data_IF_719644881670
#
_entry.id   IF_719644881670
#
_cell.length_a   1.000
_cell.length_b   1.000
_cell.length_c   1.000
_cell.angle_alpha   90.00
_cell.angle_beta   90.00
_cell.angle_gamma   90.00
#
_symmetry.space_group_name_H-M   'P 1'
#
loop_
_entity.id
_entity.type
_entity.pdbx_description
1 polymer ?
#
# COMPACT_ATOMS: atom_id res chain seq x y z
N UNK A 1 34.89 20.73 25.31
CA UNK A 1 34.00 19.80 26.09
C UNK A 1 32.43 20.55 26.47
N UNK A 2 31.65 19.85 25.50
CA UNK A 2 30.38 20.32 25.93
C UNK A 2 29.52 20.17 27.29
N UNK A 3 29.48 20.71 28.25
CA UNK A 3 28.54 20.39 29.25
C UNK A 3 27.34 19.98 28.38
N UNK A 4 26.94 18.30 29.08
CA UNK A 4 25.72 18.17 28.98
C UNK A 4 24.22 18.81 29.31
N UNK A 5 23.39 18.74 29.15
CA UNK A 5 22.35 19.05 29.33
C UNK A 5 21.65 18.87 30.63
N UNK A 6 22.32 19.77 31.95
CA UNK A 6 21.26 19.02 33.16
C UNK A 6 19.86 18.62 33.00
N UNK A 7 19.16 17.50 33.58
CA UNK A 7 18.44 16.86 33.77
C UNK A 7 17.72 16.36 32.29
N UNK A 8 18.78 15.71 31.23
CA UNK A 8 18.53 14.84 30.29
C UNK A 8 18.62 13.87 30.66
N UNK A 9 17.13 12.98 29.95
CA UNK A 9 17.13 11.72 30.09
C UNK A 9 16.54 11.37 28.59
N UNK A 10 17.47 10.38 28.60
CA UNK A 10 17.68 9.52 27.39
C UNK A 10 16.76 8.83 26.49
N UNK A 11 16.27 8.08 27.86
CA UNK A 11 14.96 7.34 27.40
C UNK A 11 13.56 7.93 26.89
N UNK A 12 13.55 9.15 27.61
CA UNK A 12 11.99 10.11 27.76
C UNK A 12 12.69 10.84 25.93
N UNK A 13 14.36 10.77 25.69
CA UNK A 13 14.37 11.77 24.77
C UNK A 13 14.35 10.70 23.37
N UNK A 14 13.91 9.51 23.62
CA UNK A 14 14.10 8.41 22.69
C UNK A 14 12.43 8.02 22.65
N UNK A 15 12.31 8.46 23.23
CA UNK A 15 10.47 8.16 23.31
C UNK A 15 9.78 9.36 22.78
N UNK A 16 10.02 10.80 23.37
CA UNK A 16 9.53 11.47 22.12
C UNK A 16 9.82 11.32 20.79
N UNK A 17 11.06 11.20 20.42
CA UNK A 17 11.88 10.89 19.16
C UNK A 17 10.75 9.67 18.07
N UNK A 18 10.29 8.95 19.12
CA UNK A 18 9.71 7.50 18.24
C UNK A 18 7.71 8.21 17.96
N UNK A 19 7.37 8.64 19.10
CA UNK A 19 6.49 9.30 19.08
C UNK A 19 6.03 10.44 17.53
N UNK A 20 7.17 11.09 17.37
CA UNK A 20 7.62 12.44 16.09
C UNK A 20 7.81 11.29 14.94
N UNK A 21 8.59 10.70 14.99
CA UNK A 21 9.01 9.69 14.06
C UNK A 21 7.38 8.78 13.46
N UNK A 22 6.48 7.95 14.40
CA UNK A 22 5.76 7.68 14.10
C UNK A 22 4.38 8.34 13.83
N UNK A 23 4.15 9.39 14.09
CA UNK A 23 3.41 10.76 13.03
C UNK A 23 3.65 11.40 12.30
N UNK A 24 4.76 11.85 11.86
CA UNK A 24 5.37 12.64 10.89
C UNK A 24 5.86 11.55 9.43
N UNK A 25 5.89 10.19 9.74
CA UNK A 25 6.23 9.22 8.85
C UNK A 25 7.72 9.15 9.01
N UNK A 26 8.19 9.21 9.30
CA UNK A 26 9.85 9.83 9.32
C UNK A 26 10.36 8.36 9.63
N UNK A 27 11.16 7.63 8.53
CA UNK A 27 11.61 6.41 8.50
C UNK A 27 13.28 6.57 9.78
N UNK A 28 12.83 5.60 11.13
CA UNK A 28 13.71 5.10 11.89
C UNK A 28 15.30 4.91 11.17
N UNK A 29 15.37 4.62 10.31
CA UNK A 29 16.87 4.65 9.73
C UNK A 29 17.55 5.46 9.35
N UNK A 30 16.43 6.92 9.52
CA UNK A 30 17.38 8.00 8.90
C UNK A 30 18.26 8.89 10.13
N UNK A 31 18.20 7.88 10.98
CA UNK A 31 18.95 8.48 12.23
C UNK A 31 20.32 7.89 12.01
N UNK A 32 20.71 7.11 11.51
CA UNK A 32 21.56 6.49 11.15
C UNK A 32 22.73 7.65 9.84
N UNK A 33 21.90 8.34 9.44
CA UNK A 33 22.56 8.90 7.86
C UNK A 33 23.74 10.12 9.02
N UNK A 34 24.19 9.94 8.01
CA UNK A 34 25.85 11.11 8.61
C UNK A 34 25.38 12.63 8.97
N UNK A 35 24.42 13.42 7.68
CA UNK A 35 23.76 14.64 8.35
C UNK A 35 23.02 14.83 9.12
N UNK A 36 22.06 14.17 9.07
CA UNK A 36 20.81 13.95 10.57
C UNK A 36 21.23 13.37 11.47
N UNK A 37 22.04 12.87 11.77
CA UNK A 37 23.00 12.77 13.00
C UNK A 37 24.56 14.04 13.41
N UNK A 38 24.71 14.46 12.44
CA UNK A 38 25.61 15.44 12.88
C UNK A 38 24.61 16.90 13.45
N UNK A 39 23.21 16.84 12.85
CA UNK A 39 22.52 18.14 13.23
C UNK A 39 21.97 17.54 14.56
N UNK A 40 21.77 16.54 14.80
CA UNK A 40 21.10 15.92 16.64
C UNK A 40 22.28 16.24 17.50
N UNK A 41 23.58 15.95 16.91
CA UNK A 41 24.98 15.87 18.26
C UNK A 41 24.86 17.48 17.96
N UNK A 42 25.07 18.36 17.02
CA UNK A 42 24.71 20.17 17.62
C UNK A 42 23.84 20.32 18.54
N UNK A 43 22.57 19.56 18.82
CA UNK A 43 21.74 20.16 19.73
C UNK A 43 21.68 19.60 20.86
N UNK A 44 22.49 18.45 20.87
CA UNK A 44 22.94 17.73 22.15
C UNK A 44 23.79 16.27 21.70
N UNK A 45 24.82 16.40 22.20
CA UNK A 45 26.01 15.74 22.19
C UNK A 45 25.83 14.16 22.95
N UNK A 46 25.28 14.12 23.97
CA UNK A 46 24.49 13.18 24.33
C UNK A 46 23.29 12.64 23.96
N UNK A 47 22.77 13.32 23.32
CA UNK A 47 21.39 12.31 22.10
C UNK A 47 21.73 12.21 21.03
N UNK A 48 22.34 10.49 21.47
CA UNK A 48 22.15 9.32 20.55
C UNK A 48 21.84 8.13 20.37
N UNK A 49 20.93 8.29 19.00
CA UNK A 49 19.69 7.61 18.52
C UNK A 49 20.32 6.60 17.37
N UNK A 50 20.20 5.21 17.34
CA UNK A 50 20.67 4.12 16.73
C UNK A 50 19.06 3.96 16.09
N UNK A 51 19.28 3.08 14.99
CA UNK A 51 18.39 2.73 14.29
C UNK A 51 17.43 1.19 15.31
N UNK A 52 18.12 0.61 15.54
CA UNK A 52 17.32 -0.41 16.89
C UNK A 52 16.68 0.13 18.26
N UNK A 53 17.37 1.38 18.53
CA UNK A 53 16.77 2.16 19.78
C UNK A 53 15.43 2.35 19.28
N UNK A 54 15.58 3.48 18.38
CA UNK A 54 14.29 4.32 17.84
C UNK A 54 12.87 3.26 17.48
N UNK A 55 13.71 1.88 16.89
CA UNK A 55 12.83 0.82 16.35
C UNK A 55 12.13 0.41 17.35
N UNK A 56 12.56 0.07 18.42
CA UNK A 56 11.81 -0.15 19.54
C UNK A 56 10.98 0.41 20.35
N UNK A 57 11.34 1.82 20.45
CA UNK A 57 10.72 2.61 20.98
C UNK A 57 9.25 3.06 20.16
N UNK A 58 9.42 2.89 19.05
CA UNK A 58 8.12 2.96 18.00
C UNK A 58 7.59 1.66 18.25
N UNK A 59 8.22 0.85 18.65
CA UNK A 59 7.38 -0.61 18.61
C UNK A 59 6.10 -0.61 20.06
N UNK A 60 6.96 0.09 21.06
CA UNK A 60 6.17 0.17 22.10
C UNK A 60 4.91 1.27 21.76
N UNK A 61 5.52 2.41 21.21
CA UNK A 61 4.41 3.39 20.82
C UNK A 61 3.25 2.86 20.39
N UNK A 62 3.56 2.05 18.84
CA UNK A 62 2.54 1.36 18.48
C UNK A 62 1.60 0.12 18.84
N UNK A 63 1.98 -0.35 20.27
CA UNK A 63 1.58 -1.69 21.05
C UNK A 63 0.72 -1.23 22.02
N UNK A 64 0.96 0.53 22.59
CA UNK A 64 0.28 0.98 23.55
C UNK A 64 -1.05 1.68 22.69
N UNK A 65 -0.83 2.10 21.52
CA UNK A 65 -1.64 3.14 20.45
C UNK A 65 -2.58 1.95 19.78
N UNK A 66 -2.31 0.84 20.17
CA UNK A 66 -3.11 -0.78 19.33
C UNK A 66 -3.95 -1.09 20.70
N UNK A 67 -3.79 -0.86 21.81
CA UNK A 67 -4.53 -0.86 22.81
C UNK A 67 -5.71 -0.04 22.92
N UNK A 68 -5.03 0.80 23.78
CA UNK A 68 -6.13 2.24 23.05
C UNK A 68 -7.56 2.04 21.82
N UNK A 69 -6.68 2.04 21.07
CA UNK A 69 -7.82 1.70 19.38
C UNK A 69 -8.19 0.66 19.81
N UNK A 70 -8.04 -0.86 20.19
CA UNK A 70 -8.74 -1.67 20.51
C UNK A 70 -9.85 -1.67 21.04
N UNK A 71 -9.45 -0.88 22.19
CA UNK A 71 -10.64 -0.28 23.36
C UNK A 71 -11.73 0.60 22.88
N UNK A 72 -11.45 1.26 21.76
CA UNK A 72 -12.52 2.28 21.10
C UNK A 72 -12.95 1.44 20.54
N UNK A 73 -12.73 0.50 19.28
CA UNK A 73 -13.65 -0.37 18.49
C UNK A 73 -14.61 -1.36 18.92
N UNK A 74 -14.20 -2.22 20.38
CA UNK A 74 -14.96 -2.66 20.92
C UNK A 74 -16.18 -2.20 21.47
N UNK A 75 -15.76 -0.55 21.74
CA UNK A 75 -16.86 -0.06 22.28
C UNK A 75 -17.69 1.02 21.15
N UNK A 76 -17.00 1.07 20.57
CA UNK A 76 -17.86 1.73 19.40
C UNK A 76 -19.48 0.75 18.67
N UNK A 77 -20.36 1.59 19.17
CA UNK A 77 -21.73 1.38 19.01
C UNK A 77 -22.10 0.82 16.90
N UNK A 78 -21.19 1.82 16.62
CA UNK A 78 -20.96 1.68 14.75
C UNK A 78 -20.86 0.31 14.00
N UNK A 79 -21.12 0.57 12.79
CA UNK A 79 -20.89 -0.30 11.63
C UNK A 79 -19.18 0.17 11.45
N UNK A 80 -18.54 -1.14 11.46
CA UNK A 80 -17.13 -1.17 10.49
C UNK A 80 -17.19 -1.90 9.10
N UNK A 81 -16.83 -0.99 8.10
CA UNK A 81 -16.47 -1.60 6.89
C UNK A 81 -15.10 -1.63 6.43
N UNK A 82 -14.74 -3.06 5.99
CA UNK A 82 -13.28 -3.48 6.20
C UNK A 82 -12.73 -3.28 4.54
N UNK A 83 -11.45 -2.98 3.96
CA UNK A 83 -10.87 -3.04 2.44
C UNK A 83 -9.80 -3.95 3.23
N UNK A 84 -9.93 -4.74 1.88
CA UNK A 84 -8.33 -5.68 1.73
C UNK A 84 -7.87 -4.84 0.25
N UNK A 85 -6.77 -4.99 0.44
CA UNK A 85 -5.91 -4.14 -0.49
C UNK A 85 -4.19 -5.65 -0.36
N UNK A 86 -4.10 -6.04 -1.47
CA UNK A 86 -2.91 -7.10 -1.62
C UNK A 86 -2.09 -5.97 -2.74
N UNK A 87 -0.35 -5.47 -1.57
CA UNK A 87 0.07 -4.88 -1.84
C UNK A 87 1.62 -5.40 -2.54
N UNK A 88 1.98 -5.55 -3.61
CA UNK A 88 2.90 -6.59 -4.58
C UNK A 88 4.39 -5.26 -4.36
N UNK A 89 5.12 -6.09 -3.72
CA UNK A 89 6.73 -5.60 -3.77
C UNK A 89 7.47 -6.38 -4.68
N UNK A 90 7.60 -6.02 -6.32
CA UNK A 90 8.59 -7.06 -7.20
C UNK A 90 9.95 -6.32 -6.83
N UNK A 91 11.41 -7.06 -6.58
CA UNK A 91 12.21 -6.95 -6.61
C UNK A 91 13.33 -7.74 -7.10
N UNK A 92 14.47 -7.73 -7.70
CA UNK A 92 15.22 -8.35 -7.99
C UNK A 92 15.66 -7.94 -9.75
N UNK A 93 16.63 -8.80 -10.83
CA UNK A 93 17.28 -8.95 -11.80
C UNK A 93 16.39 -10.12 -12.33
N UNK A 94 16.07 -10.02 -14.12
CA UNK A 94 15.75 -11.48 -14.35
C UNK A 94 16.19 -13.24 -14.41
N UNK A 95 17.27 -12.92 -13.68
CA UNK A 95 17.52 -14.17 -12.60
C UNK A 95 17.49 -14.38 -10.84
N UNK A 96 16.97 -13.04 -10.56
CA UNK A 96 16.61 -13.26 -8.79
C UNK A 96 14.97 -12.26 -8.39
N UNK A 97 14.54 -12.49 -9.64
CA UNK A 97 12.76 -12.05 -9.33
C UNK A 97 12.75 -12.59 -8.29
N UNK A 98 12.11 -12.09 -6.95
CA UNK A 98 11.46 -11.81 -5.85
C UNK A 98 10.12 -11.53 -5.96
N UNK A 99 9.35 -11.76 -5.63
CA UNK A 99 7.61 -10.86 -5.24
C UNK A 99 7.38 -11.03 -4.39
N UNK A 100 7.08 -10.06 -3.29
CA UNK A 100 6.57 -10.46 -2.08
C UNK A 100 5.19 -9.56 -1.98
N UNK A 101 4.32 -10.41 -1.71
CA UNK A 101 2.68 -9.62 -1.37
C UNK A 101 2.54 -9.67 -0.03
N UNK A 102 1.95 -8.16 0.30
CA UNK A 102 1.52 -8.02 1.51
C UNK A 102 -0.07 -7.65 1.75
N UNK A 103 -0.38 -8.27 3.02
CA UNK A 103 -1.99 -7.92 3.11
C UNK A 103 -2.41 -7.12 3.84
N UNK A 104 -2.86 -6.00 2.91
CA UNK A 104 -3.08 -4.78 4.35
C UNK A 104 -4.82 -4.65 4.29
N UNK A 105 -5.32 -4.84 5.79
CA UNK A 105 -6.49 -5.04 6.23
C UNK A 105 -6.83 -3.74 6.63
N UNK A 106 -7.62 -2.77 6.37
CA UNK A 106 -7.72 -1.68 7.14
C UNK A 106 -9.37 -1.76 7.36
N UNK A 107 -10.11 -0.87 8.12
CA UNK A 107 -11.27 -0.67 9.06
C UNK A 107 -11.45 0.56 8.58
N UNK A 108 -12.74 0.97 8.32
CA UNK A 108 -13.44 2.24 7.87
C UNK A 108 -14.96 2.54 8.50
N UNK A 109 -15.21 3.71 9.02
CA UNK A 109 -16.06 3.84 9.98
C UNK A 109 -16.66 5.64 9.80
N UNK A 110 -17.07 6.04 10.60
CA UNK A 110 -17.66 7.24 10.55
C UNK A 110 -17.91 7.08 11.95
N UNK A 111 -17.14 8.09 13.18
CA UNK A 111 -16.83 8.34 14.60
C UNK A 111 -18.15 9.56 14.40
N UNK A 112 -17.99 9.82 15.91
CA UNK A 112 -19.19 10.23 16.63
C UNK A 112 -19.16 11.48 15.89
N UNK A 113 -18.21 12.28 15.37
CA UNK A 113 -17.84 14.04 15.11
C UNK A 113 -17.93 13.52 13.47
N UNK A 114 -18.73 12.73 12.80
CA UNK A 114 -19.24 12.35 11.58
C UNK A 114 -18.32 12.41 10.81
N UNK A 115 -16.99 11.87 11.17
CA UNK A 115 -15.75 12.23 10.28
C UNK A 115 -15.56 11.05 9.95
N UNK A 116 -15.18 10.70 8.57
CA UNK A 116 -14.90 9.47 7.89
C UNK A 116 -12.97 9.14 8.79
N UNK A 117 -13.01 7.88 9.26
CA UNK A 117 -11.98 7.06 9.80
C UNK A 117 -11.40 5.95 9.10
N UNK A 118 -10.10 5.93 8.91
CA UNK A 118 -9.44 4.74 7.69
C UNK A 118 -8.07 4.02 8.99
N UNK A 119 -8.53 2.86 9.27
CA UNK A 119 -7.79 2.54 10.45
C UNK A 119 -7.10 1.39 10.12
N UNK A 120 -5.88 1.41 9.86
CA UNK A 120 -4.74 0.00 9.60
C UNK A 120 -4.80 -0.78 10.43
N UNK A 121 -5.49 -1.99 10.37
CA UNK A 121 -5.65 -3.09 11.33
C UNK A 121 -4.58 -3.46 11.41
N UNK A 122 -3.84 -4.44 9.82
CA UNK A 122 -3.12 -5.45 9.69
C UNK A 122 -2.33 -5.24 8.84
N UNK A 123 -1.09 -5.43 8.63
CA UNK A 123 -0.40 -4.87 7.49
C UNK A 123 0.78 -6.69 7.41
N UNK A 124 0.83 -7.54 6.69
CA UNK A 124 1.39 -8.75 6.89
C UNK A 124 2.17 -9.25 5.19
N UNK A 125 3.25 -9.99 5.20
CA UNK A 125 3.61 -10.68 4.48
C UNK A 125 2.77 -11.81 4.15
N UNK A 126 2.15 -12.08 2.98
CA UNK A 126 1.44 -13.27 2.45
C UNK A 126 2.78 -14.71 2.11
N UNK A 127 3.77 -14.19 1.59
CA UNK A 127 4.57 -15.24 1.49
C UNK A 127 5.80 -14.77 2.14
N UNK A 128 5.95 -15.52 3.30
CA UNK A 128 7.67 -15.27 4.10
C UNK A 128 8.00 -16.87 4.38
N UNK A 129 9.04 -17.01 3.97
CA UNK A 129 9.84 -17.94 4.14
C UNK A 129 10.32 -17.99 5.60
N UNK A 130 10.25 -17.40 6.32
CA UNK A 130 11.04 -17.33 7.54
C UNK A 130 9.58 -17.18 8.70
N UNK A 131 10.02 -17.77 9.83
CA UNK A 131 9.41 -18.45 10.90
C UNK A 131 9.11 -17.97 12.17
N UNK A 132 8.65 -15.88 11.53
CA UNK A 132 8.25 -14.93 12.51
C UNK A 132 7.08 -15.07 12.92
N UNK A 133 6.80 -14.56 13.58
CA UNK A 133 5.44 -15.03 14.28
C UNK A 133 4.18 -14.55 13.78
N UNK A 134 4.42 -13.67 12.58
CA UNK A 134 3.66 -13.21 11.74
C UNK A 134 3.25 -13.63 10.11
N UNK A 135 3.63 -14.84 10.40
CA UNK A 135 3.26 -16.45 9.50
C UNK A 135 1.51 -16.24 9.49
N UNK A 136 1.00 -16.44 7.87
CA UNK A 136 0.19 -16.99 7.90
C UNK A 136 -0.21 -17.97 7.68
N UNK A 137 -1.21 -18.75 9.19
CA UNK A 137 -1.20 -20.10 8.54
C UNK A 137 -2.13 -20.49 7.51
N UNK A 138 -1.30 -21.15 6.40
CA UNK A 138 -2.38 -22.21 5.47
C UNK A 138 -4.01 -22.31 5.96
N UNK A 139 -4.84 -21.52 5.70
CA UNK A 139 -6.09 -21.21 5.99
C UNK A 139 -6.67 -20.42 5.49
N UNK A 140 -8.49 -21.00 5.05
CA UNK A 140 -9.02 -19.98 4.03
C UNK A 140 -9.64 -18.87 4.37
N UNK A 141 -9.13 -18.30 5.34
CA UNK A 141 -9.34 -16.50 5.36
C UNK A 141 -8.11 -15.88 5.40
N UNK A 142 -6.72 -16.52 5.60
CA UNK A 142 -5.59 -15.85 5.71
C UNK A 142 -5.91 -15.14 6.94
N UNK A 143 -6.09 -16.08 8.07
CA UNK A 143 -6.13 -15.56 9.15
C UNK A 143 -6.81 -13.97 10.06
N UNK A 144 -7.39 -13.43 8.92
CA UNK A 144 -8.51 -12.26 9.39
C UNK A 144 -9.81 -12.48 10.27
N UNK A 145 -10.10 -13.52 10.05
CA UNK A 145 -11.49 -13.78 11.11
C UNK A 145 -10.86 -14.19 12.71
N UNK A 146 -9.50 -14.20 12.86
CA UNK A 146 -8.75 -14.44 13.82
C UNK A 146 -8.66 -12.84 14.09
N UNK A 147 -7.83 -12.03 13.67
CA UNK A 147 -7.70 -10.91 13.48
C UNK A 147 -8.67 -9.91 13.56
N UNK A 148 -9.82 -10.01 13.51
CA UNK A 148 -11.04 -9.66 13.76
C UNK A 148 -11.43 -10.02 15.34
N UNK A 149 -11.51 -11.42 15.39
CA UNK A 149 -11.89 -11.73 16.93
C UNK A 149 -10.37 -11.45 17.62
N UNK A 150 -9.25 -11.18 17.73
CA UNK A 150 -8.19 -10.49 18.55
C UNK A 150 -8.29 -8.99 18.44
N UNK A 151 -9.22 -8.44 17.31
CA UNK A 151 -9.91 -6.79 18.10
C UNK A 151 -10.97 -6.60 18.72
N UNK A 152 -11.37 -7.58 18.46
CA UNK A 152 -12.96 -7.74 18.96
C UNK A 152 -13.92 -7.04 18.40
N UNK A 153 -13.85 -7.32 17.22
CA UNK A 153 -15.06 -6.61 16.30
C UNK A 153 -15.73 -7.34 14.99
N UNK A 154 -15.85 -8.69 15.37
CA UNK A 154 -16.42 -9.20 14.43
C UNK A 154 -17.32 -9.45 13.86
N UNK A 155 -18.58 -9.12 15.19
CA UNK A 155 -19.25 -8.94 15.69
C UNK A 155 -19.99 -7.55 14.69
N UNK A 156 -19.23 -6.65 14.23
CA UNK A 156 -19.41 -5.17 13.85
C UNK A 156 -19.17 -4.69 12.52
N UNK A 157 -18.90 -5.92 11.70
CA UNK A 157 -18.06 -6.00 10.37
C UNK A 157 -19.94 -5.91 9.48
N UNK A 158 -20.10 -4.56 8.39
CA UNK A 158 -21.07 -4.56 7.69
C UNK A 158 -20.46 -5.29 6.08
N UNK A 159 -19.18 -4.98 6.11
CA UNK A 159 -18.87 -4.82 4.45
C UNK A 159 -17.07 -5.45 4.23
N UNK A 160 -16.91 -5.85 3.14
CA UNK A 160 -15.23 -6.01 2.89
C UNK A 160 -15.03 -5.79 1.46
N UNK A 161 -14.84 -4.45 1.43
CA UNK A 161 -14.42 -4.26 -0.10
C UNK A 161 -12.78 -4.90 -0.64
N UNK A 162 -12.63 -5.82 -1.64
CA UNK A 162 -11.39 -5.98 -1.92
C UNK A 162 -11.15 -5.31 -3.22
N UNK A 163 -9.66 -5.70 -3.66
CA UNK A 163 -9.08 -5.24 -5.09
C UNK A 163 -9.19 -6.56 -5.82
N UNK A 164 -9.38 -6.14 -6.79
CA UNK A 164 -9.67 -7.47 -8.23
C UNK A 164 -8.37 -8.64 -8.32
N UNK A 165 -7.24 -8.20 -7.43
CA UNK A 165 -6.26 -9.06 -8.01
C UNK A 165 -6.42 -10.57 -7.02
N UNK A 166 -6.02 -11.42 -7.29
CA UNK A 166 -5.65 -12.72 -6.77
C UNK A 166 -6.11 -13.56 -5.48
N UNK A 167 -7.35 -13.16 -4.53
CA UNK A 167 -7.76 -13.87 -3.61
C UNK A 167 -8.86 -14.62 -4.28
N UNK A 168 -9.17 -15.54 -3.73
CA UNK A 168 -10.53 -16.37 -3.92
C UNK A 168 -11.84 -15.67 -3.26
N UNK A 169 -12.82 -15.79 -4.17
CA UNK A 169 -14.37 -15.75 -3.85
C UNK A 169 -14.02 -16.50 -2.55
N UNK A 170 -13.65 -17.76 -2.25
CA UNK A 170 -13.88 -18.48 -0.95
C UNK A 170 -13.78 -17.46 0.17
N UNK A 171 -12.64 -16.70 0.48
CA UNK A 171 -12.04 -16.05 1.21
C UNK A 171 -13.53 -15.19 1.71
N UNK A 172 -13.73 -14.59 0.90
CA UNK A 172 -15.06 -13.65 1.10
C UNK A 172 -16.34 -14.63 2.14
N UNK A 173 -16.40 -15.61 1.15
CA UNK A 173 -17.66 -16.02 2.20
C UNK A 173 -17.04 -16.61 3.27
N UNK A 174 -15.78 -17.39 3.12
CA UNK A 174 -15.45 -17.76 4.95
C UNK A 174 -15.21 -16.53 5.90
N UNK A 175 -15.05 -15.64 5.28
CA UNK A 175 -15.10 -14.41 6.65
C UNK A 175 -16.33 -14.24 6.87
N UNK A 176 -17.10 -14.04 5.83
CA UNK A 176 -19.17 -13.69 5.38
C UNK A 176 -19.37 -14.76 7.10
N UNK A 177 -19.52 -16.26 6.46
CA UNK A 177 -19.69 -17.18 7.40
C UNK A 177 -19.45 -17.31 8.85
N UNK A 178 -18.22 -16.68 8.90
CA UNK A 178 -18.02 -16.70 10.42
C UNK A 178 -18.42 -15.40 11.38
N UNK A 179 -18.67 -14.10 10.55
CA UNK A 179 -19.33 -12.88 10.95
C UNK A 179 -20.53 -12.96 11.44
N UNK A 180 -21.39 -12.66 12.50
CA UNK A 180 -22.09 -12.82 12.85
C UNK A 180 -23.64 -12.52 11.78
N UNK A 181 -24.25 -13.01 11.23
CA UNK A 181 -24.97 -13.07 10.41
C UNK A 181 -26.10 -12.05 10.65
N UNK A 182 -26.85 -12.37 12.16
CA UNK A 182 -28.12 -11.54 12.63
C UNK A 182 -27.85 -10.38 12.32
N UNK A 183 -26.53 -9.45 11.95
CA UNK A 183 -26.38 -7.76 12.27
C UNK A 183 -26.45 -7.50 10.62
N UNK A 184 -26.10 -8.23 9.40
CA UNK A 184 -25.55 -8.33 7.81
C UNK A 184 -26.65 -7.39 7.22
N UNK A 185 -26.49 -6.11 6.79
CA UNK A 185 -27.35 -5.40 5.77
C UNK A 185 -27.75 -5.94 5.18
N UNK A 186 -29.22 -5.95 4.42
CA UNK A 186 -29.75 -6.53 3.80
C UNK A 186 -29.50 -8.11 3.27
N UNK A 187 -29.19 -9.01 4.65
CA UNK A 187 -29.52 -10.83 4.80
C UNK A 187 -27.88 -10.75 4.21
N UNK A 188 -26.96 -10.11 4.20
CA UNK A 188 -25.36 -9.95 3.71
C UNK A 188 -24.83 -9.78 2.07
N UNK A 189 -25.79 -9.40 1.93
CA UNK A 189 -26.36 -8.95 0.26
C UNK A 189 -24.79 -7.78 -0.52
N UNK A 190 -24.96 -6.91 0.91
CA UNK A 190 -23.69 -6.14 0.45
C UNK A 190 -22.60 -6.26 1.42
N UNK A 191 -21.95 -7.33 2.01
CA UNK A 191 -21.18 -7.79 2.37
C UNK A 191 -20.33 -7.34 1.73
N UNK A 192 -20.01 -8.40 0.03
CA UNK A 192 -19.03 -7.99 -0.52
C UNK A 192 -19.49 -6.82 -1.71
N UNK A 193 -18.40 -5.90 -1.55
CA UNK A 193 -18.12 -4.79 -2.13
C UNK A 193 -16.67 -4.41 -3.00
N UNK A 194 -16.70 -4.46 -4.69
CA UNK A 194 -15.99 -4.42 -5.59
C UNK A 194 -15.56 -2.83 -5.32
N UNK A 195 -13.95 -3.13 -5.70
CA UNK A 195 -13.46 -1.83 -5.50
C UNK A 195 -13.68 -1.12 -7.10
N UNK A 196 -14.42 0.13 -6.49
CA UNK A 196 -14.54 0.77 -8.22
C UNK A 196 -13.33 1.42 -8.94
N UNK A 197 -12.58 1.18 -8.31
CA UNK A 197 -10.76 1.72 -8.97
C UNK A 197 -10.57 0.56 -9.86
N UNK A 198 -10.86 -1.26 -9.12
CA UNK A 198 -10.21 -1.63 -10.07
C UNK A 198 -11.15 -2.55 -11.39
N UNK A 199 -12.34 -2.19 -10.91
CA UNK A 199 -13.37 -2.35 -12.07
C UNK A 199 -12.55 -1.37 -13.54
N UNK A 200 -12.38 -0.10 -13.20
CA UNK A 200 -12.07 0.86 -13.99
C UNK A 200 -10.60 0.48 -14.25
N UNK A 201 -9.69 -0.16 -14.28
CA UNK A 201 -8.29 -0.99 -14.36
C UNK A 201 -8.75 -1.38 -15.24
N UNK A 202 -9.44 -2.52 -15.02
CA UNK A 202 -9.98 -4.13 -15.88
C UNK A 202 -10.35 -3.57 -16.94
N UNK A 203 -11.49 -2.78 -16.81
CA UNK A 203 -12.02 -1.78 -18.23
C UNK A 203 -10.68 -1.40 -19.06
N UNK A 204 -10.04 -0.91 -18.29
CA UNK A 204 -8.55 0.01 -19.33
C UNK A 204 -7.54 -1.25 -19.60
N UNK A 205 -7.48 -2.06 -18.77
CA UNK A 205 -6.59 -3.35 -19.17
C UNK A 205 -7.40 -4.22 -20.59
N UNK A 206 -8.50 -4.48 -19.99
CA UNK A 206 -9.27 -4.71 -21.84
C UNK A 206 -8.97 -4.33 -23.36
N UNK A 207 -9.65 -2.95 -22.77
CA UNK A 207 -9.21 -1.57 -23.99
C UNK A 207 -7.59 -1.74 -24.13
N UNK A 208 -6.46 -1.70 -23.40
CA UNK A 208 -5.31 -1.90 -23.53
C UNK A 208 -5.03 -3.06 -24.48
N UNK A 209 -5.50 -4.36 -23.70
CA UNK A 209 -5.41 -5.49 -24.65
C UNK A 209 -5.86 -5.34 -26.78
N UNK A 210 -6.50 -5.04 -26.79
CA UNK A 210 -7.16 -3.69 -28.69
C UNK A 210 -5.94 -3.41 -28.57
N UNK A 211 -4.99 -2.62 -28.38
CA UNK A 211 -4.10 -1.87 -28.85
C UNK A 211 -2.90 -2.14 -28.44
N UNK A 212 -2.50 -3.39 -27.77
CA UNK A 212 -1.00 -3.96 -27.15
C UNK A 212 0.06 -3.64 -28.22
N UNK A 213 -0.21 -4.31 -29.34
CA UNK A 213 0.68 -3.86 -30.37
C UNK A 213 1.31 -1.95 -30.95
N UNK A 214 -0.37 -1.41 -30.77
CA UNK A 214 0.90 0.22 -30.63
C UNK A 214 1.64 -0.01 -29.24
N UNK A 215 0.67 0.06 -28.13
CA UNK A 215 1.72 -0.32 -27.07
C UNK A 215 3.07 -1.19 -27.14
N UNK A 216 2.94 -1.55 -27.32
CA UNK A 216 4.26 -2.37 -27.58
C UNK A 216 5.59 -1.23 -28.17
N UNK A 217 4.84 -0.98 -29.51
CA UNK A 217 5.87 -0.38 -30.94
C UNK A 217 6.00 1.21 -29.75
N UNK A 218 5.35 1.68 -28.93
CA UNK A 218 5.96 3.07 -28.25
C UNK A 218 6.76 2.80 -26.79
N UNK A 219 6.36 1.73 -26.36
CA UNK A 219 7.63 0.79 -25.55
C UNK A 219 8.98 0.85 -26.06
N UNK A 220 9.11 0.03 -27.29
CA UNK A 220 10.38 0.13 -28.07
C UNK A 220 11.22 1.49 -27.92
N UNK A 221 10.07 1.92 -29.19
CA UNK A 221 11.06 3.94 -29.10
C UNK A 221 11.25 4.33 -27.64
N UNK A 222 10.56 4.67 -26.64
CA UNK A 222 10.53 5.52 -25.41
C UNK A 222 11.91 4.78 -24.60
N UNK A 223 11.86 3.40 -24.73
CA UNK A 223 12.95 2.47 -23.61
C UNK A 223 12.61 3.21 -22.32
N UNK A 224 11.20 3.02 -22.05
CA UNK A 224 11.09 3.17 -20.55
C UNK A 224 11.46 2.24 -19.47
N UNK A 225 12.52 2.60 -19.11
CA UNK A 225 13.32 1.74 -18.21
C UNK A 225 12.04 0.84 -17.71
N UNK A 226 12.24 -0.29 -17.31
CA UNK A 226 11.53 -1.28 -16.65
C UNK A 226 10.13 -0.96 -15.75
N UNK A 227 9.10 -0.05 -16.47
CA UNK A 227 8.09 0.37 -15.84
C UNK A 227 7.45 -0.94 -15.39
N UNK A 228 7.38 -0.81 -14.15
CA UNK A 228 5.88 -1.31 -13.36
C UNK A 228 4.62 -1.12 -14.93
N UNK A 229 3.52 -2.82 -14.80
CA UNK A 229 2.27 -2.59 -15.97
C UNK A 229 1.18 -1.63 -15.38
N UNK A 230 1.70 -0.41 -14.77
CA UNK A 230 1.10 0.13 -14.25
C UNK A 230 -0.08 1.09 -15.07
N UNK A 231 -1.48 0.64 -15.32
CA UNK A 231 -1.70 1.18 -16.20
C UNK A 231 -2.21 2.76 -16.14
N UNK A 232 -1.82 3.55 -15.56
CA UNK A 232 -2.11 4.61 -15.49
C UNK A 232 -0.49 5.47 -16.13
N UNK A 233 0.39 4.83 -15.79
CA UNK A 233 1.91 4.88 -16.14
C UNK A 233 2.01 4.35 -17.54
N UNK A 234 1.52 4.00 -18.08
CA UNK A 234 1.52 3.43 -19.57
C UNK A 234 0.16 4.24 -20.46
N UNK A 235 -0.41 5.01 -19.75
CA UNK A 235 -1.88 6.12 -20.20
C UNK A 235 -0.98 7.26 -20.38
N UNK A 236 -0.45 8.06 -19.05
CA UNK A 236 0.63 8.81 -19.32
C UNK A 236 1.72 9.01 -20.69
N UNK A 237 2.54 8.10 -20.85
CA UNK A 237 3.50 7.43 -22.18
C UNK A 237 2.57 7.07 -23.41
N UNK A 238 1.33 6.98 -23.46
CA UNK A 238 0.40 6.96 -24.40
C UNK A 238 0.34 8.25 -25.07
N UNK A 239 -0.19 9.45 -23.96
CA UNK A 239 -0.61 10.86 -23.65
C UNK A 239 0.62 11.48 -24.81
N UNK A 240 2.11 11.21 -23.79
CA UNK A 240 2.80 12.16 -24.62
C UNK A 240 3.35 11.46 -25.91
N UNK A 241 3.32 10.18 -26.04
CA UNK A 241 3.24 9.87 -27.74
C UNK A 241 2.37 10.34 -28.49
N UNK A 242 1.12 10.98 -28.67
CA UNK A 242 -0.31 11.20 -29.20
C UNK A 242 0.33 12.51 -29.42
N UNK A 243 1.09 13.52 -28.43
CA UNK A 243 1.42 14.92 -28.33
C UNK A 243 2.79 14.80 -29.41
N UNK A 244 3.75 13.77 -29.32
CA UNK A 244 4.77 13.99 -30.48
C UNK A 244 4.08 14.07 -31.62
N UNK A 245 3.26 12.83 -31.66
CA UNK A 245 2.51 12.58 -33.11
C UNK A 245 1.54 13.50 -33.84
N UNK A 246 1.48 14.28 -33.11
CA UNK A 246 0.55 15.70 -33.22
C UNK A 246 1.17 16.82 -34.15
N UNK A 247 2.60 17.02 -33.10
CA UNK A 247 3.75 17.96 -33.54
C UNK A 247 4.71 17.87 -35.06
N UNK A 248 4.34 16.04 -35.34
CA UNK A 248 5.25 15.85 -36.28
C UNK A 248 6.69 15.48 -36.19
N UNK A 249 6.93 15.78 -34.49
CA UNK A 249 8.30 15.79 -33.64
C UNK A 249 8.52 14.10 -33.54
N UNK A 250 8.11 13.23 -34.00
CA UNK A 250 8.92 11.52 -33.76
C UNK A 250 10.45 12.34 -34.73
N UNK A 251 11.04 12.90 -34.12
CA UNK A 251 12.67 13.17 -34.16
C UNK A 251 13.23 11.75 -33.75
N UNK A 252 14.22 11.64 -34.87
CA UNK A 252 14.81 10.54 -35.13
C UNK A 252 15.88 10.46 -33.86
N UNK A 253 15.94 11.40 -32.99
CA UNK A 253 17.19 11.65 -31.56
C UNK A 253 16.38 10.99 -30.51
N UNK A 254 15.29 10.80 -30.07
CA UNK A 254 14.76 10.17 -29.25
C UNK A 254 14.61 8.41 -29.65
N UNK A 255 14.20 7.88 -31.00
CA UNK A 255 14.21 6.87 -31.33
C UNK A 255 16.27 5.88 -31.02
N UNK A 256 15.56 5.09 -30.06
CA UNK A 256 16.84 4.06 -30.40
C UNK A 256 16.83 3.61 -31.57
N UNK A 257 17.91 3.93 -32.43
CA UNK A 257 18.49 3.72 -34.14
C UNK A 257 17.81 2.10 -34.81
N UNK A 258 17.54 1.38 -33.80
CA UNK A 258 16.97 0.19 -34.28
C UNK A 258 15.76 -0.13 -34.69
N UNK A 259 14.43 0.80 -34.36
CA UNK A 259 13.04 0.47 -34.00
C UNK A 259 12.21 1.78 -35.04
N UNK A 260 11.30 0.93 -36.00
CA UNK A 260 10.45 1.93 -37.02
C UNK A 260 9.53 2.73 -36.15
N UNK A 261 9.02 3.52 -36.78
CA UNK A 261 8.19 4.54 -36.16
C UNK A 261 6.97 4.35 -36.84
N UNK A 262 6.08 3.97 -35.85
CA UNK A 262 5.12 3.37 -36.06
C UNK A 262 3.90 4.67 -37.03
N UNK A 263 2.87 4.18 -38.07
CA UNK A 263 2.40 4.68 -39.10
C UNK A 263 1.58 5.87 -38.05
N UNK A 264 1.12 6.78 -38.83
CA UNK A 264 0.25 8.12 -38.31
C UNK A 264 -1.04 7.49 -37.80
N UNK A 265 -1.35 6.49 -38.50
CA UNK A 265 -3.14 5.70 -38.34
C UNK A 265 -3.01 5.03 -37.11
N UNK A 266 -1.98 4.49 -36.53
CA UNK A 266 -1.51 4.10 -35.21
C UNK A 266 -2.16 5.25 -34.08
N UNK A 267 -1.80 6.49 -34.54
CA UNK A 267 -1.98 7.99 -33.79
C UNK A 267 -3.41 7.56 -33.68
N UNK A 268 -4.78 7.37 -34.92
CA UNK A 268 -5.76 8.00 -34.81
C UNK A 268 -6.49 6.89 -34.44
N UNK A 269 -5.98 5.38 -34.10
CA UNK A 269 -6.38 4.66 -33.64
C UNK A 269 -6.29 4.76 -32.19
N UNK A 270 -5.12 5.41 -31.06
CA UNK A 270 -4.53 5.22 -29.90
C UNK A 270 -5.80 6.60 -29.63
N UNK A 271 -5.85 7.46 -30.24
CA UNK A 271 -6.94 8.82 -30.06
C UNK A 271 -8.22 8.77 -29.57
N UNK A 272 -8.57 6.89 -29.69
CA UNK A 272 -9.98 7.03 -29.94
C UNK A 272 -9.63 6.15 -27.83
N UNK A 273 -8.73 5.84 -27.50
CA UNK A 273 -9.38 4.84 -26.15
C UNK A 273 -7.86 5.70 -24.99
N UNK A 274 -7.38 7.00 -25.04
CA UNK A 274 -6.79 8.05 -24.54
C UNK A 274 -7.05 9.48 -24.46
#
# INVERSE_FOLDING_TARGET
MSRGVPGYDEQKAAREFANFACSADFPPQMVEGRPFRGFLESLNPQFKLSFNRVGSECMKVYKERKAETKKFLVNFDGRISLSMDILRHESGRWDTFRCDDYLCLSAHFIDENWKLKRWVLSFRSLWGLDESDDYIPEGDDWGIFKLLQDWGIQNKISTLTRNNEDCDDSLVEFVKSHIQDKNLQLNGQLFRVHCCGDMIKAMVEDAFETIKDIIYKVRQLYSFGRSLPLWYLATHHLKGALQQWSMREFSSQDVINDYDVPPLRNGRKLKVFV
#
